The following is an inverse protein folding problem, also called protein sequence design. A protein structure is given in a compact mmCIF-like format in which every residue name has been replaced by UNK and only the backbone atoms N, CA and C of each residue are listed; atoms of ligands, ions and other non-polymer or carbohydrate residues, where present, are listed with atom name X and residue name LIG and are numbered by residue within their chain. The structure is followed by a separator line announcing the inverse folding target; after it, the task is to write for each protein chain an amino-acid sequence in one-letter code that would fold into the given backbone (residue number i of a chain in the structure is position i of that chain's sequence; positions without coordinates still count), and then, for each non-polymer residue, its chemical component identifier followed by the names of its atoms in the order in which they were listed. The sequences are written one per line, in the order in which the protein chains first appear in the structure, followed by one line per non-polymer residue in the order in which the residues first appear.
data_IF_465845572774
#
_entry.id   IF_465845572774
#
_cell.length_a   1.000
_cell.length_b   1.000
_cell.length_c   1.000
_cell.angle_alpha   90.00
_cell.angle_beta   90.00
_cell.angle_gamma   90.00
#
_symmetry.space_group_name_H-M   'P 1'
#
loop_
_entity.id
_entity.type
_entity.pdbx_description
1 polymer ?
#
# COMPACT_ATOMS: atom_id res chain seq x y z
N UNK A 1 8.90 15.95 27.43
CA UNK A 1 8.39 15.72 25.98
C UNK A 1 7.01 14.98 26.21
N UNK A 2 6.08 16.10 26.41
CA UNK A 2 4.70 15.60 26.61
C UNK A 2 3.58 14.25 26.30
N UNK A 3 2.83 13.75 27.15
CA UNK A 3 2.11 12.65 26.27
C UNK A 3 1.50 12.77 25.05
N UNK A 4 0.86 14.02 24.61
CA UNK A 4 0.00 14.39 23.95
C UNK A 4 1.16 14.84 22.81
N UNK A 5 2.07 15.04 22.56
CA UNK A 5 3.42 15.07 22.11
C UNK A 5 3.69 13.64 20.73
N UNK A 6 3.84 12.70 22.04
CA UNK A 6 4.33 11.52 22.06
C UNK A 6 3.05 10.98 21.10
N UNK A 7 1.82 10.84 20.97
CA UNK A 7 0.67 10.65 20.50
C UNK A 7 0.60 11.04 18.84
N UNK A 8 -0.13 12.50 19.28
CA UNK A 8 0.23 13.37 17.85
C UNK A 8 1.64 12.17 16.98
N UNK A 9 2.47 12.27 17.41
CA UNK A 9 3.57 11.52 16.51
C UNK A 9 3.70 10.61 15.98
N UNK A 10 2.87 9.67 16.88
CA UNK A 10 2.46 8.12 16.45
C UNK A 10 1.30 8.52 15.52
N UNK A 11 0.70 8.88 15.44
CA UNK A 11 -0.40 8.88 14.61
C UNK A 11 -0.24 9.71 13.54
N UNK A 12 0.49 10.75 13.19
CA UNK A 12 1.53 11.30 11.70
C UNK A 12 2.06 10.16 11.28
N UNK A 13 2.80 9.24 11.94
CA UNK A 13 3.97 8.31 11.51
C UNK A 13 3.12 7.02 10.71
N UNK A 14 2.20 6.81 11.38
CA UNK A 14 0.72 5.55 10.95
C UNK A 14 0.22 6.36 9.77
N UNK A 15 0.12 7.70 9.48
CA UNK A 15 -0.53 8.28 8.58
C UNK A 15 0.61 8.12 7.47
N UNK A 16 1.77 8.58 7.68
CA UNK A 16 2.65 8.59 6.71
C UNK A 16 3.03 7.34 6.19
N UNK A 17 3.11 6.48 7.01
CA UNK A 17 3.42 4.73 6.69
C UNK A 17 2.15 4.39 5.46
N UNK A 18 1.63 4.37 5.67
CA UNK A 18 0.14 4.20 4.52
C UNK A 18 0.39 4.84 3.23
N UNK A 19 0.65 6.27 3.41
CA UNK A 19 0.76 7.27 2.46
C UNK A 19 2.08 6.70 1.36
N UNK A 20 2.80 6.53 2.01
CA UNK A 20 4.27 5.66 1.10
C UNK A 20 3.83 4.49 1.27
N UNK A 21 3.70 3.62 1.59
CA UNK A 21 3.07 2.25 1.42
C UNK A 21 1.93 2.31 0.09
N UNK A 22 1.28 3.50 -0.38
CA UNK A 22 0.19 3.11 -0.92
C UNK A 22 0.89 3.87 -2.63
N UNK A 23 2.01 4.57 -2.83
CA UNK A 23 2.75 4.97 -3.47
C UNK A 23 3.30 3.48 -4.34
N UNK A 24 3.84 2.44 -4.23
CA UNK A 24 4.03 1.16 -4.70
C UNK A 24 2.67 0.07 -5.12
N UNK A 25 1.50 0.44 -4.58
CA UNK A 25 0.24 0.34 -4.53
C UNK A 25 -0.20 -0.23 -6.26
N UNK A 26 -0.09 0.78 -7.11
CA UNK A 26 -0.73 0.67 -8.68
C UNK A 26 0.78 -0.14 -9.51
N UNK A 27 1.96 -0.55 -8.95
CA UNK A 27 2.85 -1.46 -9.73
C UNK A 27 2.37 -2.79 -8.94
N UNK A 28 1.86 -2.94 -7.84
CA UNK A 28 2.00 -4.22 -7.67
C UNK A 28 0.58 -4.70 -8.23
N UNK A 29 -0.63 -4.12 -8.01
CA UNK A 29 -1.55 -4.28 -8.51
C UNK A 29 -1.56 -4.42 -10.22
N UNK A 30 -0.70 -3.96 -11.11
CA UNK A 30 -0.37 -4.52 -12.74
C UNK A 30 0.26 -5.39 -12.36
N UNK A 31 1.37 -6.37 -11.64
CA UNK A 31 2.38 -7.19 -11.73
C UNK A 31 1.05 -8.40 -11.09
N UNK A 32 -0.11 -8.74 -10.34
CA UNK A 32 -1.11 -9.02 -10.32
C UNK A 32 -2.03 -9.51 -11.26
N UNK A 33 -2.16 -8.10 -12.23
CA UNK A 33 -3.20 -8.72 -13.19
C UNK A 33 -2.43 -9.18 -13.79
N UNK A 34 -1.11 -8.87 -14.63
CA UNK A 34 -0.19 -9.86 -15.71
C UNK A 34 -0.19 -10.65 -15.39
N UNK A 35 0.01 -11.41 -13.82
CA UNK A 35 0.46 -12.71 -13.04
C UNK A 35 -0.77 -13.57 -13.13
N UNK A 36 -1.52 -13.22 -12.81
CA UNK A 36 -3.12 -13.33 -13.14
C UNK A 36 -3.87 -13.91 -13.88
N UNK A 37 -4.03 -12.71 -15.11
CA UNK A 37 -5.10 -12.83 -16.11
C UNK A 37 -4.03 -13.27 -17.50
N UNK A 38 -2.86 -12.22 -16.89
CA UNK A 38 -2.03 -12.14 -19.12
C UNK A 38 -2.70 -10.88 -19.69
N UNK A 39 -1.90 -10.88 -20.45
CA UNK A 39 -2.08 -9.39 -21.44
C UNK A 39 -1.98 -10.15 -22.74
N UNK A 40 -1.00 -10.55 -23.40
CA UNK A 40 -1.39 -11.23 -24.49
C UNK A 40 -1.44 -12.74 -24.61
N UNK A 41 -0.84 -13.46 -23.78
CA UNK A 41 -0.84 -14.73 -23.32
C UNK A 41 -0.99 -15.49 -22.16
N UNK A 42 -1.82 -16.79 -22.00
CA UNK A 42 -1.80 -16.89 -20.65
C UNK A 42 -0.33 -17.02 -20.02
N UNK A 43 -0.95 -16.33 -18.07
CA UNK A 43 0.47 -16.31 -17.22
C UNK A 43 1.11 -17.55 -17.05
N UNK A 44 2.34 -17.72 -17.55
CA UNK A 44 2.88 -18.55 -17.05
C UNK A 44 2.70 -18.88 -15.03
N UNK A 45 3.18 -20.18 -14.76
CA UNK A 45 3.05 -20.83 -13.28
C UNK A 45 3.92 -19.95 -12.69
N UNK A 46 5.11 -19.77 -13.25
CA UNK A 46 6.17 -18.57 -12.67
C UNK A 46 5.69 -17.12 -12.32
N UNK A 47 5.06 -16.34 -13.32
CA UNK A 47 4.56 -15.66 -13.23
C UNK A 47 3.28 -15.26 -12.05
N UNK A 48 2.52 -16.63 -11.98
CA UNK A 48 1.27 -16.43 -11.08
C UNK A 48 2.26 -16.61 -9.75
N UNK A 49 3.00 -17.19 -9.46
CA UNK A 49 3.97 -17.91 -7.99
C UNK A 49 4.26 -16.32 -7.68
N UNK A 50 5.21 -15.54 -8.61
CA UNK A 50 5.75 -14.30 -8.14
C UNK A 50 4.69 -13.22 -8.42
N UNK A 51 3.64 -12.97 -8.59
CA UNK A 51 2.34 -12.27 -8.32
C UNK A 51 2.01 -12.24 -7.29
N UNK A 52 1.48 -13.40 -6.41
CA UNK A 52 1.00 -14.39 -5.61
C UNK A 52 2.37 -13.84 -4.64
N UNK A 53 3.48 -14.14 -4.23
CA UNK A 53 4.71 -13.85 -3.42
C UNK A 53 4.60 -11.83 -3.53
N UNK A 54 4.35 -11.39 -4.37
CA UNK A 54 4.45 -9.79 -4.04
C UNK A 54 3.83 -9.74 -3.90
N UNK A 55 2.14 -9.95 -3.67
CA UNK A 55 0.67 -9.61 -2.20
C UNK A 55 0.97 -9.82 -1.51
N UNK A 56 1.73 -11.28 -1.29
CA UNK A 56 2.25 -11.45 0.21
C UNK A 56 2.85 -10.83 0.98
N UNK A 57 3.91 -10.65 0.80
CA UNK A 57 4.91 -9.40 1.23
C UNK A 57 4.23 -8.13 1.01
N UNK A 58 3.39 -7.72 0.02
CA UNK A 58 2.81 -6.44 0.19
C UNK A 58 1.55 -6.31 2.14
N UNK A 59 0.94 -7.72 1.48
CA UNK A 59 0.01 -7.60 2.63
C UNK A 59 0.95 -7.69 4.24
N UNK A 60 1.71 -8.30 4.07
CA UNK A 60 2.71 -8.38 5.14
C UNK A 60 2.95 -7.22 5.71
N UNK A 61 3.82 -6.48 5.08
CA UNK A 61 4.03 -4.94 5.07
C UNK A 61 3.23 -4.36 5.63
N UNK A 62 2.35 -4.10 4.89
CA UNK A 62 0.71 -3.30 4.99
C UNK A 62 0.80 -3.67 6.84
N UNK A 63 -0.09 -4.90 7.11
CA UNK A 63 -0.10 -5.10 8.41
C UNK A 63 1.01 -5.16 9.36
N UNK A 64 2.08 -5.50 9.43
CA UNK A 64 3.31 -5.61 10.58
C UNK A 64 3.25 -4.11 10.48
N UNK A 65 3.58 -3.24 9.53
CA UNK A 65 3.62 -1.73 9.64
C UNK A 65 2.58 -0.71 10.61
N UNK A 66 1.77 -1.58 10.05
CA UNK A 66 -0.28 -1.04 10.73
C UNK A 66 0.45 -1.42 12.77
N UNK A 67 0.70 -2.67 12.59
CA UNK A 67 0.41 -3.15 14.25
C UNK A 67 1.75 -2.88 14.97
N UNK A 68 2.57 -2.45 14.43
CA UNK A 68 3.71 -1.61 14.93
C UNK A 68 3.12 -0.39 15.28
N UNK A 69 2.85 0.66 14.75
CA UNK A 69 2.19 2.39 14.84
C UNK A 69 0.96 1.75 15.82
N UNK A 70 0.46 1.15 15.40
CA UNK A 70 -0.41 0.79 16.61
C UNK A 70 -0.82 0.34 17.95
N UNK A 71 0.45 -0.38 17.91
CA UNK A 71 0.70 -1.39 19.16
C UNK A 71 0.24 -0.65 20.89
N UNK A 72 0.74 0.50 21.14
CA UNK A 72 -0.16 1.16 22.27
C UNK A 72 -0.96 1.58 22.39
N UNK A 73 -2.51 1.37 21.47
CA UNK A 73 -3.64 1.99 21.26
C UNK A 73 -4.72 0.83 21.91
N UNK A 74 -5.94 1.50 22.39
CA UNK A 74 -6.54 0.25 22.49
C UNK A 74 -7.42 -0.81 21.28
N UNK A 75 -7.73 -1.71 21.39
CA UNK A 75 -7.95 -2.69 20.71
C UNK A 75 -9.38 -1.70 19.53
N UNK A 76 -10.21 -1.03 20.29
CA UNK A 76 -11.10 -0.27 18.89
C UNK A 76 -10.43 0.39 18.48
N UNK A 77 -10.07 1.25 18.74
CA UNK A 77 -9.21 2.36 17.72
C UNK A 77 -7.68 1.90 17.09
N UNK A 78 -7.45 0.27 17.49
CA UNK A 78 -6.85 -0.50 16.39
C UNK A 78 -7.06 -0.78 14.99
N UNK A 79 -8.69 -1.10 15.34
CA UNK A 79 -8.99 -1.79 14.49
C UNK A 79 -10.19 -1.11 13.46
N UNK A 80 -10.06 0.20 14.46
CA UNK A 80 -10.89 1.22 13.28
C UNK A 80 -9.37 2.23 12.49
N UNK A 81 -8.68 2.07 13.18
CA UNK A 81 -7.51 2.45 11.98
C UNK A 81 -6.96 1.58 11.31
N UNK A 82 -6.97 0.28 11.57
CA UNK A 82 -6.91 -0.48 10.31
C UNK A 82 -7.95 -0.70 9.25
N UNK A 83 -9.18 -0.35 9.56
CA UNK A 83 -10.20 -0.37 8.52
C UNK A 83 -10.24 0.87 7.99
N UNK A 84 -9.49 2.10 8.32
CA UNK A 84 -8.79 3.37 7.67
C UNK A 84 -8.28 3.37 7.09
N UNK A 85 -7.35 2.42 7.00
CA UNK A 85 -5.52 2.62 6.46
C UNK A 85 -6.26 2.09 4.87
N UNK A 86 -6.98 1.75 4.79
CA UNK A 86 -6.97 1.67 2.77
C UNK A 86 -7.49 2.80 2.28
N UNK A 87 -8.09 3.62 3.29
CA UNK A 87 -8.47 5.48 2.62
C UNK A 87 -7.25 5.85 1.71
N UNK A 88 -6.23 6.33 2.86
CA UNK A 88 -4.54 6.96 3.12
C UNK A 88 -3.76 6.06 1.68
N UNK A 89 -3.87 4.84 1.67
CA UNK A 89 -3.21 3.77 0.38
C UNK A 89 -4.32 4.18 -0.76
N UNK A 90 -5.51 4.12 -0.82
CA UNK A 90 -6.25 4.19 -2.39
C UNK A 90 -5.69 5.67 -2.95
N UNK A 91 -5.84 6.58 -2.30
CA UNK A 91 -5.56 8.16 -2.46
C UNK A 91 -4.17 7.94 -3.01
N UNK A 92 -3.57 7.82 -2.27
CA UNK A 92 -1.89 7.86 -2.87
C UNK A 92 -1.69 7.01 -3.93
N UNK A 93 -2.40 6.00 -3.88
CA UNK A 93 -2.21 4.87 -5.21
C UNK A 93 -2.79 5.92 -6.77
N UNK A 94 -4.04 6.61 -6.44
CA UNK A 94 -4.50 7.11 -7.30
C UNK A 94 -3.58 8.55 -7.64
N UNK A 95 -3.09 8.87 -7.13
CA UNK A 95 -1.97 10.13 -6.97
C UNK A 95 -0.97 9.71 -7.75
N UNK A 96 -0.08 8.69 -7.43
CA UNK A 96 0.82 7.97 -8.01
C UNK A 96 0.45 7.32 -9.31
N UNK A 97 -0.77 6.71 -9.47
CA UNK A 97 -0.44 6.13 -10.50
C UNK A 97 -0.93 7.78 -11.89
N UNK A 98 -1.37 8.81 -11.76
CA UNK A 98 -1.95 9.72 -12.24
C UNK A 98 -0.68 10.39 -12.64
N UNK A 99 0.39 10.68 -11.73
CA UNK A 99 1.97 11.27 -11.80
C UNK A 99 2.57 10.30 -13.09
N UNK A 100 2.60 8.91 -12.88
CA UNK A 100 3.25 7.98 -13.94
C UNK A 100 2.66 8.45 -15.28
N UNK A 101 1.18 8.51 -14.83
CA UNK A 101 0.04 8.11 -16.46
C UNK A 101 0.95 9.82 -16.97
N UNK A 102 1.02 10.68 -16.33
CA UNK A 102 1.45 11.76 -17.28
C UNK A 102 2.52 12.54 -17.23
N UNK A 103 3.70 11.33 -16.81
CA UNK A 103 4.99 11.54 -17.38
C UNK A 103 5.10 10.47 -18.75
N UNK A 104 4.17 8.94 -18.60
CA UNK A 104 4.00 8.76 -19.58
C UNK A 104 3.55 9.76 -21.13
N UNK A 105 2.52 10.12 -20.56
CA UNK A 105 2.21 11.43 -21.78
C UNK A 105 2.90 12.58 -22.05
N UNK A 106 3.73 12.51 -21.40
CA UNK A 106 4.65 13.92 -21.52
C UNK A 106 6.07 13.22 -22.21
N UNK A 107 6.11 11.65 -22.08
CA UNK A 107 7.74 11.10 -22.99
C UNK A 107 7.15 10.82 -23.73
N UNK A 108 6.19 10.62 -24.57
CA UNK A 108 5.66 10.24 -25.78
C UNK A 108 5.87 8.78 -26.05
N UNK A 109 5.45 8.05 -24.71
CA UNK A 109 5.21 6.26 -24.78
C UNK A 109 3.85 6.21 -24.31
#
# INVERSE_FOLDING_TARGET
MNQIEKENRRIVVYWLFNIILGIPTPYIFIYLIFGFYGFMSPPTEHERFTALGALVVYILVWFIGNYRCLRSEDRGTKFGMLALSPLPLAVSAFISFKIIAMFSSYMGV
#
